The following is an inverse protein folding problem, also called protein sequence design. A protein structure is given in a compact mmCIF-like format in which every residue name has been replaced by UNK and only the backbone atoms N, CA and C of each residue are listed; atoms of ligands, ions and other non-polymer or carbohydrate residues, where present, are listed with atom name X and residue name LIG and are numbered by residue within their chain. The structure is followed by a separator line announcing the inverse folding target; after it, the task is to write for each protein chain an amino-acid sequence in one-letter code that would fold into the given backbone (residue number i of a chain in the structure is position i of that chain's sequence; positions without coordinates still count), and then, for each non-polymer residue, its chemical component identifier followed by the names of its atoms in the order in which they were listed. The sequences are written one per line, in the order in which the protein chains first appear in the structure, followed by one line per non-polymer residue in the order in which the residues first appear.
data_IF_913473940647
#
_entry.id   IF_913473940647
#
_cell.length_a   1.000
_cell.length_b   1.000
_cell.length_c   1.000
_cell.angle_alpha   90.00
_cell.angle_beta   90.00
_cell.angle_gamma   90.00
#
_symmetry.space_group_name_H-M   'P 1'
#
loop_
_entity.id
_entity.type
_entity.pdbx_description
1 polymer ?
#
# COMPACT_ATOMS: atom_id res chain seq x y z
N UNK A 1 48.76 -32.66 3.23
CA UNK A 1 48.02 -31.82 2.94
C UNK A 1 46.83 -31.44 3.72
N UNK A 2 46.32 -30.32 4.16
CA UNK A 2 45.74 -29.86 5.54
C UNK A 2 44.19 -29.74 5.38
N UNK A 3 43.40 -30.21 6.03
CA UNK A 3 41.64 -30.28 5.35
C UNK A 3 41.34 -29.03 5.75
N UNK A 4 40.76 -28.55 4.78
CA UNK A 4 40.01 -27.10 4.96
C UNK A 4 38.67 -27.41 5.94
N UNK A 5 38.25 -26.71 7.00
CA UNK A 5 37.19 -26.70 7.76
C UNK A 5 36.32 -25.51 6.77
N UNK A 6 35.02 -25.89 6.40
CA UNK A 6 34.06 -25.15 5.88
C UNK A 6 33.48 -24.65 7.14
N UNK A 7 33.42 -23.47 7.17
CA UNK A 7 33.01 -22.40 7.93
C UNK A 7 31.20 -22.45 7.37
N UNK A 8 30.06 -22.92 8.06
CA UNK A 8 28.66 -22.89 8.29
C UNK A 8 28.33 -21.15 7.73
N UNK A 9 28.14 -20.70 7.05
CA UNK A 9 27.79 -19.12 6.99
C UNK A 9 26.23 -19.53 7.76
N UNK A 10 25.48 -19.27 8.86
CA UNK A 10 24.71 -18.92 9.43
C UNK A 10 24.52 -17.45 9.44
N UNK A 11 23.80 -16.96 8.42
CA UNK A 11 23.09 -15.73 8.35
C UNK A 11 22.12 -15.41 7.92
N UNK A 12 21.42 -16.09 9.54
CA UNK A 12 20.02 -15.58 9.99
C UNK A 12 20.28 -13.96 10.01
N UNK A 13 19.25 -13.67 8.84
CA UNK A 13 18.76 -12.46 8.49
C UNK A 13 18.03 -11.98 9.64
N UNK A 14 17.82 -11.78 11.16
CA UNK A 14 16.79 -11.19 12.12
C UNK A 14 16.80 -9.74 11.86
N UNK A 15 16.30 -9.53 10.69
CA UNK A 15 15.62 -8.29 11.23
C UNK A 15 14.99 -7.74 11.81
N UNK A 16 15.39 -7.39 12.99
CA UNK A 16 14.44 -6.29 14.25
C UNK A 16 13.95 -5.52 13.69
N UNK A 17 12.39 -5.38 13.47
CA UNK A 17 11.79 -3.66 13.12
C UNK A 17 12.90 -3.30 14.25
N UNK A 18 13.53 -1.97 13.40
CA UNK A 18 14.02 -0.68 13.85
C UNK A 18 12.72 0.30 14.51
N UNK A 19 12.78 0.64 15.33
CA UNK A 19 11.23 1.11 15.77
C UNK A 19 10.64 2.26 15.27
N UNK A 20 9.97 1.90 14.11
CA UNK A 20 8.97 2.61 13.41
C UNK A 20 8.53 3.95 14.27
N UNK A 21 9.56 5.17 13.79
CA UNK A 21 8.91 6.72 14.39
C UNK A 21 7.31 6.87 14.75
N UNK A 22 7.03 6.63 15.71
CA UNK A 22 5.40 7.12 16.06
C UNK A 22 5.31 7.83 15.67
N UNK A 23 3.88 7.72 14.70
CA UNK A 23 2.95 8.80 14.14
C UNK A 23 2.95 10.28 14.94
N UNK A 24 3.00 11.32 14.62
CA UNK A 24 2.95 12.44 15.71
C UNK A 24 1.89 13.32 14.60
N UNK A 25 0.78 13.93 15.38
CA UNK A 25 -0.28 14.73 15.01
C UNK A 25 0.07 15.80 13.92
N UNK A 26 1.62 15.93 13.78
CA UNK A 26 2.30 17.35 12.46
C UNK A 26 2.78 16.51 11.71
N UNK A 27 2.67 15.13 11.71
CA UNK A 27 3.52 14.50 9.99
C UNK A 27 3.12 14.94 9.06
N UNK A 28 3.54 15.21 8.28
CA UNK A 28 3.63 15.91 6.99
C UNK A 28 3.50 14.58 5.78
N UNK A 29 2.65 14.04 5.21
CA UNK A 29 2.26 12.81 4.87
C UNK A 29 2.18 13.19 3.39
N UNK A 30 2.71 12.38 2.31
CA UNK A 30 2.52 12.30 0.32
C UNK A 30 1.98 10.86 0.76
N UNK A 31 0.95 10.63 0.10
CA UNK A 31 0.61 9.46 -0.80
C UNK A 31 0.46 9.84 -2.20
N UNK A 32 1.38 8.79 -2.93
CA UNK A 32 0.99 8.57 -4.03
C UNK A 32 0.81 7.58 -4.90
N UNK A 33 -0.70 6.91 -5.75
CA UNK A 33 -1.36 6.38 -6.26
C UNK A 33 -0.59 6.14 -7.81
N UNK A 34 -0.73 4.46 -7.86
CA UNK A 34 -0.79 4.25 -9.28
C UNK A 34 -1.92 4.68 -9.88
N UNK A 35 -2.94 4.52 -9.31
CA UNK A 35 -4.72 4.85 -10.40
C UNK A 35 -4.88 6.04 -10.06
N UNK A 36 -5.66 6.59 -11.23
CA UNK A 36 -5.76 8.23 -11.17
C UNK A 36 -7.05 8.46 -9.84
N UNK A 37 -8.24 7.37 -9.98
CA UNK A 37 -9.54 7.34 -9.37
C UNK A 37 -9.47 7.00 -8.12
N UNK A 38 -9.38 5.51 -7.61
CA UNK A 38 -10.27 4.57 -7.00
C UNK A 38 -9.41 5.00 -5.54
N UNK A 39 -7.97 4.63 -5.60
CA UNK A 39 -7.22 4.98 -4.51
C UNK A 39 -7.35 6.52 -3.93
N UNK A 40 -7.17 7.60 -4.81
CA UNK A 40 -7.05 8.72 -4.31
C UNK A 40 -8.38 9.00 -4.16
N UNK A 41 -9.46 8.85 -4.11
CA UNK A 41 -11.10 8.94 -3.91
C UNK A 41 -11.23 8.06 -2.87
N UNK A 42 -10.66 7.46 -2.56
CA UNK A 42 -10.84 6.35 -1.17
C UNK A 42 -9.60 7.47 -0.12
N UNK A 43 -8.40 7.60 -0.25
CA UNK A 43 -7.85 8.30 0.84
C UNK A 43 -8.06 9.39 0.86
N UNK A 44 -8.55 10.29 -0.25
CA UNK A 44 -9.06 11.59 -0.11
C UNK A 44 -10.69 11.57 1.41
N UNK A 45 -11.28 10.80 1.33
CA UNK A 45 -12.49 10.29 2.08
C UNK A 45 -12.25 9.96 3.36
N UNK A 46 -10.85 9.01 3.32
CA UNK A 46 -10.63 8.69 5.03
C UNK A 46 -10.26 10.00 5.27
N UNK A 47 -9.16 10.87 5.08
CA UNK A 47 -8.53 11.95 5.16
C UNK A 47 -10.11 13.08 5.75
N UNK A 48 -11.06 12.85 4.88
CA UNK A 48 -12.26 13.78 5.38
C UNK A 48 -12.86 13.27 6.66
N UNK A 49 -13.10 12.05 6.66
CA UNK A 49 -13.95 11.45 7.49
C UNK A 49 -12.71 12.16 9.11
N UNK A 50 -11.92 11.76 8.84
CA UNK A 50 -10.75 11.67 10.16
C UNK A 50 -10.13 13.16 10.22
N UNK A 51 -10.98 13.98 9.40
CA UNK A 51 -10.55 15.55 9.77
C UNK A 51 -9.13 15.62 10.06
N UNK A 52 -8.35 14.84 8.97
CA UNK A 52 -6.64 15.02 8.97
C UNK A 52 -6.58 15.87 8.05
N UNK A 53 -5.81 16.98 8.68
CA UNK A 53 -5.59 18.26 7.87
C UNK A 53 -4.69 17.98 6.76
N UNK A 54 -5.54 19.16 5.83
CA UNK A 54 -5.26 19.03 4.16
C UNK A 54 -3.21 20.00 4.20
N UNK A 55 -3.04 20.35 5.08
CA UNK A 55 -2.00 20.94 4.73
C UNK A 55 -1.08 19.62 5.16
N UNK A 56 -1.38 18.54 6.02
CA UNK A 56 -0.41 17.84 6.92
C UNK A 56 -0.27 16.58 5.81
N UNK A 57 -1.51 15.97 4.71
CA UNK A 57 -2.08 14.86 4.03
C UNK A 57 -1.97 15.24 2.71
N UNK A 58 -1.16 15.30 1.77
CA UNK A 58 -0.89 15.24 -0.05
C UNK A 58 -1.24 14.52 -0.59
N UNK A 59 -1.96 13.99 -1.30
CA UNK A 59 -2.52 12.56 -1.94
C UNK A 59 -2.86 12.82 -3.58
N UNK A 60 -2.27 12.08 -4.07
CA UNK A 60 -1.95 12.72 -5.79
C UNK A 60 -2.02 11.08 -6.39
N UNK A 61 -2.61 11.35 -7.62
CA UNK A 61 -2.15 9.77 -8.63
C UNK A 61 -0.24 10.58 -9.28
N UNK A 62 -0.06 9.24 -9.59
CA UNK A 62 1.36 9.21 -10.45
C UNK A 62 0.90 9.70 -12.03
N UNK A 63 2.23 9.89 -12.44
CA UNK A 63 2.42 10.74 -13.70
C UNK A 63 2.59 9.39 -14.92
N UNK A 64 2.34 8.46 -14.56
CA UNK A 64 1.80 6.96 -15.35
C UNK A 64 1.28 5.67 -14.49
N UNK A 65 1.05 4.62 -15.35
CA UNK A 65 0.34 3.63 -14.98
C UNK A 65 1.12 2.46 -14.54
N UNK A 66 2.08 2.31 -13.95
CA UNK A 66 3.35 1.61 -13.46
C UNK A 66 3.89 1.58 -12.16
N UNK A 67 4.95 0.78 -11.42
CA UNK A 67 5.09 1.14 -10.09
C UNK A 67 6.01 1.97 -10.47
N UNK A 68 6.81 1.75 -11.25
CA UNK A 68 8.35 3.00 -11.33
C UNK A 68 7.68 4.35 -11.59
N UNK A 69 6.92 4.48 -12.02
CA UNK A 69 5.83 6.12 -12.46
C UNK A 69 5.91 6.55 -11.03
N UNK A 70 5.20 5.49 -9.71
CA UNK A 70 4.29 6.37 -8.50
C UNK A 70 5.89 6.61 -7.65
N UNK A 71 7.02 5.59 -8.14
CA UNK A 71 8.58 6.11 -7.00
C UNK A 71 9.52 7.05 -7.83
N UNK A 72 8.85 7.60 -9.39
CA UNK A 72 9.49 8.47 -9.63
C UNK A 72 8.70 10.17 -9.45
N UNK A 73 7.06 9.81 -9.43
CA UNK A 73 6.29 11.13 -8.78
C UNK A 73 6.94 11.15 -7.72
N UNK A 74 7.00 10.34 -6.80
CA UNK A 74 7.16 10.10 -5.43
C UNK A 74 8.34 10.69 -5.41
N UNK A 75 9.13 10.84 -5.57
CA UNK A 75 10.86 11.15 -5.45
C UNK A 75 10.73 12.86 -5.95
N UNK A 76 10.09 13.15 -7.10
CA UNK A 76 10.11 14.03 -7.64
C UNK A 76 9.13 15.41 -7.30
N UNK A 77 8.24 14.86 -6.14
CA UNK A 77 7.17 15.59 -5.22
C UNK A 77 8.06 15.83 -4.10
N UNK A 78 8.74 14.90 -3.05
CA UNK A 78 10.04 14.90 -2.31
C UNK A 78 10.58 16.15 -2.42
N UNK A 79 11.54 16.30 -3.56
CA UNK A 79 12.38 17.10 -4.06
C UNK A 79 11.78 18.23 -3.91
N UNK A 80 10.45 18.63 -4.46
CA UNK A 80 10.08 19.81 -4.69
C UNK A 80 9.28 20.59 -3.38
N UNK A 81 9.22 19.77 -2.55
CA UNK A 81 8.76 20.04 -1.51
C UNK A 81 9.90 20.89 -0.53
N UNK A 82 10.89 19.81 -0.80
CA UNK A 82 12.31 20.28 0.21
C UNK A 82 12.41 21.35 -0.62
N UNK A 83 12.56 21.99 -1.60
CA UNK A 83 12.65 22.97 -2.41
C UNK A 83 11.72 24.28 -1.68
N UNK A 84 10.26 24.34 -2.02
CA UNK A 84 9.81 25.19 -1.71
C UNK A 84 9.34 25.22 -0.65
N UNK A 85 9.07 24.56 0.51
CA UNK A 85 8.62 24.67 2.07
C UNK A 85 10.16 24.57 2.80
N UNK A 86 11.12 24.72 2.32
CA UNK A 86 12.09 24.03 3.24
C UNK A 86 12.04 23.15 4.21
N UNK A 87 11.31 22.12 4.15
CA UNK A 87 10.65 20.92 4.66
C UNK A 87 10.01 19.72 3.81
N UNK A 88 10.82 18.57 3.93
CA UNK A 88 10.20 16.83 2.78
C UNK A 88 9.40 16.67 3.69
N UNK A 89 8.51 15.99 3.22
CA UNK A 89 7.74 14.93 3.76
C UNK A 89 8.32 13.96 4.64
N UNK A 90 7.60 14.19 6.08
CA UNK A 90 7.67 13.01 7.15
C UNK A 90 7.82 11.51 6.42
N UNK A 91 6.45 11.21 5.76
CA UNK A 91 6.46 10.03 5.01
C UNK A 91 5.72 10.61 3.87
N UNK A 92 6.24 8.88 2.97
CA UNK A 92 5.80 9.05 1.90
C UNK A 92 5.49 7.73 1.37
N UNK A 93 4.41 7.32 1.10
CA UNK A 93 3.88 6.12 0.70
C UNK A 93 3.53 6.34 -0.91
N UNK A 94 4.35 4.94 -1.24
CA UNK A 94 3.73 4.64 -2.69
C UNK A 94 2.93 3.68 -2.65
N UNK A 95 1.73 3.94 -3.31
CA UNK A 95 0.66 2.96 -3.34
C UNK A 95 0.44 2.34 -4.86
N UNK A 96 0.61 1.08 -4.82
CA UNK A 96 0.83 0.83 -6.33
C UNK A 96 0.00 -0.99 -6.04
N UNK A 97 0.00 -1.39 -7.52
CA UNK A 97 -0.58 -2.96 -7.16
C UNK A 97 0.49 -4.05 -8.34
N UNK A 98 0.38 -5.42 -7.47
CA UNK A 98 1.25 -6.00 -7.94
C UNK A 98 0.55 -6.36 -9.78
N UNK A 99 -0.55 -6.74 -10.23
CA UNK A 99 -0.82 -6.79 -11.01
C UNK A 99 -0.24 -7.79 -12.55
N UNK A 100 -0.15 -7.21 -13.64
CA UNK A 100 0.93 -7.74 -14.65
C UNK A 100 2.28 -6.79 -14.59
N UNK A 101 2.48 -6.03 -13.80
CA UNK A 101 3.63 -5.03 -13.83
C UNK A 101 5.06 -5.50 -13.92
N UNK A 102 5.22 -5.62 -14.87
CA UNK A 102 6.80 -6.14 -14.89
C UNK A 102 8.25 -5.29 -14.14
N UNK A 103 8.04 -4.13 -13.50
CA UNK A 103 8.86 -3.18 -13.12
C UNK A 103 8.13 -3.21 -11.42
N UNK A 104 7.53 -4.36 -10.80
CA UNK A 104 6.75 -4.05 -9.69
C UNK A 104 8.00 -4.41 -8.42
N UNK A 105 8.65 -5.57 -9.01
CA UNK A 105 10.45 -5.70 -7.76
C UNK A 105 11.17 -4.21 -8.28
N UNK A 106 11.30 -3.56 -9.22
CA UNK A 106 12.57 -2.85 -8.99
C UNK A 106 11.87 -1.18 -8.12
N UNK A 107 10.48 -1.21 -8.29
CA UNK A 107 9.98 -0.24 -7.63
C UNK A 107 10.29 -0.73 -6.23
N UNK A 108 9.70 -1.99 -6.03
CA UNK A 108 9.53 -2.08 -4.38
C UNK A 108 11.41 -1.85 -3.86
N UNK A 109 12.08 -2.27 -4.38
CA UNK A 109 13.70 -2.31 -4.06
C UNK A 109 13.95 -1.06 -4.29
N UNK A 110 13.80 -0.36 -5.44
CA UNK A 110 14.23 1.39 -4.89
C UNK A 110 13.50 2.08 -3.88
N UNK A 111 12.65 1.96 -3.60
CA UNK A 111 11.71 2.47 -2.18
C UNK A 111 12.61 1.68 -1.15
N UNK A 112 12.94 0.25 -0.92
CA UNK A 112 13.66 -0.06 0.08
C UNK A 112 14.97 0.84 0.49
N UNK A 113 15.28 1.06 -0.75
CA UNK A 113 16.95 2.12 -0.65
C UNK A 113 16.27 3.31 0.04
N UNK A 114 15.03 4.09 -0.05
CA UNK A 114 14.77 5.40 0.57
C UNK A 114 14.30 5.21 1.83
N UNK A 115 13.95 4.23 2.41
CA UNK A 115 13.50 3.51 3.48
C UNK A 115 13.82 5.07 4.63
N UNK A 116 15.18 5.37 4.81
CA UNK A 116 15.41 6.26 5.63
C UNK A 116 15.33 8.00 5.31
N UNK A 117 14.45 7.72 3.92
CA UNK A 117 14.16 8.99 3.78
C UNK A 117 12.60 9.17 4.03
N UNK A 118 11.77 8.19 4.99
CA UNK A 118 10.45 8.29 5.20
C UNK A 118 9.54 7.52 4.02
N UNK A 119 10.56 6.87 2.53
CA UNK A 119 9.51 6.28 1.76
C UNK A 119 9.51 5.24 2.20
N UNK A 120 8.13 4.89 2.04
CA UNK A 120 7.48 3.21 2.18
C UNK A 120 6.48 2.69 1.04
N UNK A 121 5.96 1.54 1.03
CA UNK A 121 5.17 0.68 0.16
C UNK A 121 3.88 0.81 0.71
N UNK A 122 2.66 0.78 -0.22
CA UNK A 122 1.30 0.39 0.49
C UNK A 122 1.01 -0.74 -0.85
N UNK A 123 1.36 -2.06 -1.19
CA UNK A 123 1.07 -2.94 -2.15
C UNK A 123 0.00 -3.44 -1.86
N UNK A 124 -0.88 -3.87 -3.15
CA UNK A 124 -1.66 -4.93 -3.14
C UNK A 124 -1.09 -6.04 -4.21
N UNK A 125 -2.27 -7.07 -3.78
CA UNK A 125 -1.78 -8.74 -4.55
C UNK A 125 -2.85 -9.11 -4.69
N UNK A 126 -3.99 -9.18 -6.28
CA UNK A 126 -2.81 -8.23 -7.39
C UNK A 126 -3.53 -6.95 -7.61
N UNK A 127 -4.63 -6.51 -6.71
CA UNK A 127 -4.87 -5.13 -6.50
C UNK A 127 -5.41 -4.43 -5.65
N UNK A 128 -5.63 -3.07 -5.66
CA UNK A 128 -6.46 -2.39 -4.52
C UNK A 128 -7.50 -2.58 -4.16
N UNK A 129 -8.82 -3.67 -5.27
CA UNK A 129 -9.78 -3.94 -5.01
C UNK A 129 -10.13 -5.21 -4.36
N UNK A 130 -8.66 -5.40 -4.44
CA UNK A 130 -8.69 -6.81 -2.66
C UNK A 130 -8.74 -6.26 -1.62
N UNK A 131 -8.32 -5.11 -0.95
CA UNK A 131 -8.44 -4.16 0.05
C UNK A 131 -9.54 -4.07 0.18
N UNK A 132 -10.99 -3.79 -0.40
CA UNK A 132 -11.93 -3.24 -0.16
C UNK A 132 -12.90 -4.65 -0.36
N UNK A 133 -12.65 -6.05 -1.13
CA UNK A 133 -12.99 -6.97 -0.54
C UNK A 133 -12.97 -7.23 0.84
N UNK A 134 -11.49 -7.26 1.33
CA UNK A 134 -11.35 -7.85 2.62
C UNK A 134 -12.72 -6.81 3.60
N UNK A 135 -13.31 -6.02 3.53
CA UNK A 135 -14.13 -5.57 4.15
C UNK A 135 -15.65 -6.06 4.21
N UNK A 136 -15.71 -7.34 3.54
CA UNK A 136 -16.82 -8.55 3.34
C UNK A 136 -16.30 -9.38 4.35
N UNK A 137 -15.15 -10.04 3.82
CA UNK A 137 -14.73 -11.35 4.10
C UNK A 137 -13.31 -11.69 3.81
N UNK A 138 -13.01 -12.68 4.96
CA UNK A 138 -11.65 -13.08 5.13
C UNK A 138 -11.25 -13.78 3.59
N UNK A 139 -10.26 -13.66 3.06
CA UNK A 139 -9.77 -14.88 1.99
C UNK A 139 -8.31 -14.96 1.78
N UNK A 140 -7.84 -15.72 1.10
CA UNK A 140 -6.37 -16.27 0.36
C UNK A 140 -6.71 -17.38 -0.84
N UNK A 141 -7.65 -17.38 -1.00
CA UNK A 141 -8.16 -17.79 -2.62
C UNK A 141 -7.23 -17.05 -3.70
N UNK A 142 -6.41 -17.77 -4.70
CA UNK A 142 -5.55 -17.38 -5.55
C UNK A 142 -6.40 -16.54 -6.36
N UNK A 143 -6.10 -15.05 -7.04
CA UNK A 143 -6.53 -14.63 -8.23
C UNK A 143 -5.24 -15.13 -9.19
N UNK A 144 -5.69 -15.67 -10.20
CA UNK A 144 -5.00 -16.09 -11.54
C UNK A 144 -5.69 -15.56 -12.57
N UNK A 145 -4.71 -15.19 -13.56
CA UNK A 145 -5.41 -14.56 -15.15
C UNK A 145 -5.75 -16.35 -15.98
N UNK A 146 -7.32 -15.66 -16.10
CA UNK A 146 -8.12 -16.87 -16.32
C UNK A 146 -8.09 -16.50 -17.98
N UNK A 147 -8.33 -16.60 -18.55
CA UNK A 147 -7.82 -16.50 -20.35
C UNK A 147 -7.59 -14.72 -20.45
N UNK A 148 -8.27 -14.29 -21.43
CA UNK A 148 -8.37 -12.44 -21.25
C UNK A 148 -8.37 -11.78 -19.80
N UNK A 149 -8.77 -12.54 -18.91
CA UNK A 149 -9.44 -11.63 -17.78
C UNK A 149 -7.35 -11.73 -16.96
N UNK A 150 -7.08 -10.44 -16.34
CA UNK A 150 -5.94 -10.81 -15.37
C UNK A 150 -6.62 -11.12 -14.21
N UNK A 151 -5.94 -11.38 -13.30
CA UNK A 151 -5.79 -11.62 -11.81
C UNK A 151 -6.73 -10.20 -10.78
N UNK A 152 -6.09 -9.27 -11.46
CA UNK A 152 -6.82 -7.90 -11.12
C UNK A 152 -8.29 -7.95 -11.36
N UNK A 153 -8.70 -8.48 -12.87
CA UNK A 153 -10.06 -8.17 -13.36
C UNK A 153 -10.77 -8.73 -12.69
N UNK A 154 -10.37 -10.44 -12.28
CA UNK A 154 -11.06 -11.54 -11.70
C UNK A 154 -11.27 -11.37 -9.89
N UNK A 155 -10.40 -10.45 -9.49
CA UNK A 155 -10.42 -9.76 -7.78
C UNK A 155 -11.55 -8.93 -7.69
N UNK A 156 -11.63 -7.80 -9.06
CA UNK A 156 -12.77 -6.70 -9.21
C UNK A 156 -14.05 -7.23 -9.05
N UNK A 157 -13.98 -8.40 -9.90
CA UNK A 157 -14.58 -9.70 -10.76
C UNK A 157 -15.65 -9.80 -9.09
N UNK A 158 -15.03 -10.69 -8.33
CA UNK A 158 -15.38 -11.14 -7.06
C UNK A 158 -16.06 -9.56 -5.89
N UNK A 159 -15.23 -8.89 -6.01
CA UNK A 159 -15.81 -7.84 -5.40
C UNK A 159 -16.80 -6.75 -6.17
N UNK A 160 -17.18 -7.01 -6.71
CA UNK A 160 -19.02 -6.54 -7.67
C UNK A 160 -19.78 -7.40 -6.89
N UNK A 161 -19.93 -8.87 -6.86
CA UNK A 161 -20.63 -9.38 -6.01
C UNK A 161 -21.18 -9.55 -4.47
N UNK A 162 -19.96 -8.65 -3.63
CA UNK A 162 -20.41 -7.94 -2.66
C UNK A 162 -20.90 -7.17 -2.44
N UNK A 163 -20.54 -5.78 -3.43
CA UNK A 163 -20.72 -4.45 -3.31
C UNK A 163 -21.64 -4.60 -5.16
N UNK A 164 -22.98 -4.30 -4.53
CA UNK A 164 -23.86 -4.38 -5.69
C UNK A 164 -23.36 -2.88 -6.17
N UNK A 165 -23.84 -2.80 -7.73
CA UNK A 165 -23.08 -2.03 -8.56
C UNK A 165 -22.10 -0.71 -8.15
N UNK A 166 -20.94 -2.08 -8.12
CA UNK A 166 -19.76 -1.25 -7.53
C UNK A 166 -19.12 -1.25 -8.89
N UNK A 167 -18.36 0.20 -9.54
CA UNK A 167 -17.82 0.99 -10.42
C UNK A 167 -16.51 1.91 -10.11
N UNK A 168 -15.48 0.71 -10.76
CA UNK A 168 -14.09 1.68 -10.34
C UNK A 168 -13.72 2.91 -10.75
N UNK A 169 -13.16 3.68 -9.98
CA UNK A 169 -13.27 4.80 -9.50
C UNK A 169 -14.60 5.54 -9.13
N UNK A 170 -15.20 5.10 -8.86
CA UNK A 170 -17.03 5.61 -7.73
C UNK A 170 -16.52 6.52 -6.66
N UNK A 171 -17.34 7.15 -6.48
CA UNK A 171 -17.35 7.87 -4.86
C UNK A 171 -17.68 7.45 -4.08
N UNK A 172 -17.39 7.65 -2.81
CA UNK A 172 -18.25 7.35 -1.66
C UNK A 172 -17.87 6.05 -0.98
N UNK A 173 -16.83 5.24 -2.28
CA UNK A 173 -16.65 4.08 -1.64
C UNK A 173 -15.93 3.34 -0.15
N UNK A 174 -14.92 4.84 0.20
CA UNK A 174 -14.54 4.73 1.60
C UNK A 174 -15.63 4.41 2.42
N UNK A 175 -16.67 5.82 2.30
CA UNK A 175 -17.97 5.98 3.04
C UNK A 175 -19.01 4.50 3.85
N UNK A 176 -19.28 4.07 2.64
CA UNK A 176 -19.79 2.59 2.23
C UNK A 176 -19.04 1.57 3.19
N UNK A 177 -17.61 1.55 3.01
CA UNK A 177 -17.15 0.61 3.37
C UNK A 177 -16.66 0.70 5.50
N UNK A 178 -16.63 1.89 5.51
CA UNK A 178 -16.37 2.68 6.55
C UNK A 178 -17.01 1.67 7.83
N UNK A 179 -18.09 0.72 7.79
CA UNK A 179 -18.56 0.25 9.39
C UNK A 179 -17.31 -0.73 9.43
N UNK A 180 -17.00 -1.57 8.50
CA UNK A 180 -16.39 -2.72 8.39
C UNK A 180 -14.89 -2.17 8.52
N UNK A 181 -14.26 -1.09 8.42
CA UNK A 181 -13.24 -0.50 8.41
C UNK A 181 -12.50 -1.48 9.05
N UNK A 182 -12.26 -1.93 10.48
CA UNK A 182 -11.60 -2.63 11.87
C UNK A 182 -11.77 -4.29 11.35
N UNK A 183 -12.74 -4.84 10.83
CA UNK A 183 -12.62 -5.86 10.28
C UNK A 183 -11.77 -5.98 9.23
N UNK A 184 -11.76 -5.17 8.07
CA UNK A 184 -11.53 -5.36 6.94
C UNK A 184 -9.93 -5.21 7.36
N UNK A 185 -9.36 -4.64 8.51
CA UNK A 185 -7.87 -4.45 9.06
C UNK A 185 -7.27 -5.46 9.79
N UNK A 186 -8.26 -6.70 10.03
CA UNK A 186 -7.83 -7.85 10.76
C UNK A 186 -7.72 -8.99 9.63
N UNK A 187 -8.79 -8.47 8.51
CA UNK A 187 -8.32 -9.80 7.52
C UNK A 187 -7.33 -9.24 6.58
N UNK A 188 -6.88 -8.27 6.66
CA UNK A 188 -5.78 -7.65 6.14
C UNK A 188 -4.06 -8.16 6.68
N UNK A 189 -4.61 -8.03 7.76
CA UNK A 189 -3.33 -8.58 8.80
C UNK A 189 -2.88 -9.80 8.80
N UNK A 190 -4.59 -10.63 9.02
CA UNK A 190 -4.20 -12.21 8.44
C UNK A 190 -3.78 -13.01 7.18
N UNK A 191 -4.14 -11.87 5.92
CA UNK A 191 -3.86 -12.61 5.00
C UNK A 191 -2.57 -12.33 4.38
N UNK A 192 -1.57 -10.92 5.12
CA UNK A 192 -0.32 -10.71 5.41
C UNK A 192 0.10 -11.26 5.93
N UNK A 193 0.31 -11.71 7.20
CA UNK A 193 0.86 -12.71 7.71
C UNK A 193 0.60 -14.31 7.30
N UNK A 194 -0.57 -15.06 6.49
CA UNK A 194 -0.52 -16.07 5.79
C UNK A 194 0.10 -15.72 4.46
N UNK A 195 0.48 -14.69 3.72
CA UNK A 195 1.57 -14.86 2.36
C UNK A 195 2.35 -14.84 3.18
N UNK A 196 3.17 -14.19 4.15
CA UNK A 196 4.80 -14.37 5.11
C UNK A 196 5.04 -15.83 4.57
N UNK A 197 4.13 -16.73 5.52
CA UNK A 197 4.21 -17.85 6.10
C UNK A 197 4.43 -18.99 4.77
N UNK A 198 3.98 -18.35 3.97
CA UNK A 198 3.65 -19.44 2.72
C UNK A 198 4.68 -19.03 1.61
N UNK A 199 4.95 -17.90 1.68
CA UNK A 199 5.65 -17.32 0.58
C UNK A 199 4.80 -16.57 -1.01
N UNK A 200 3.78 -16.76 -0.65
CA UNK A 200 2.27 -16.72 -1.68
C UNK A 200 1.77 -15.34 -1.41
N UNK A 201 2.40 -14.29 -1.86
CA UNK A 201 1.70 -12.86 -2.43
C UNK A 201 0.32 -13.31 -2.48
N UNK A 202 -0.18 -13.28 -3.47
CA UNK A 202 -1.40 -13.65 -3.80
C UNK A 202 -2.86 -13.85 -3.34
N UNK A 203 -3.87 -13.83 -2.91
CA UNK A 203 -3.93 -12.30 -2.57
C UNK A 203 -3.57 -11.58 -1.37
N UNK A 204 -3.04 -10.63 -0.87
CA UNK A 204 -2.79 -9.70 0.34
C UNK A 204 -2.85 -8.14 -0.46
N UNK A 205 -2.31 -7.73 0.89
CA UNK A 205 -1.95 -5.88 1.28
C UNK A 205 -1.93 -5.47 1.85
N UNK A 206 -0.74 -4.47 1.73
CA UNK A 206 -0.59 -3.49 2.71
C UNK A 206 -0.67 -2.12 3.08
N UNK A 207 -2.11 -2.05 2.90
CA UNK A 207 -3.50 -0.77 2.48
C UNK A 207 -3.76 -1.00 4.27
N UNK A 208 -4.05 -1.67 5.17
CA UNK A 208 -4.45 -1.88 6.50
C UNK A 208 -3.74 -0.77 6.86
N UNK A 209 -1.83 -0.92 6.90
CA UNK A 209 -0.91 -0.41 7.62
C UNK A 209 -1.23 0.82 7.70
N UNK A 210 -1.15 1.56 5.65
CA UNK A 210 -1.10 2.99 5.62
C UNK A 210 -2.73 3.11 6.12
N UNK A 211 -3.55 2.77 6.21
CA UNK A 211 -4.94 2.91 7.07
C UNK A 211 -4.69 3.37 8.42
N UNK A 212 -4.35 2.28 9.07
CA UNK A 212 -3.65 2.27 10.52
C UNK A 212 -2.99 3.75 10.69
N UNK A 213 -1.91 3.47 10.06
CA UNK A 213 -1.04 5.02 10.32
C UNK A 213 -1.73 6.11 10.23
N UNK A 214 -2.62 6.22 9.00
CA UNK A 214 -3.79 7.96 9.30
C UNK A 214 -4.29 8.02 10.34
N UNK A 215 -4.76 6.71 10.49
CA UNK A 215 -6.05 6.55 12.41
C UNK A 215 -5.13 7.25 13.07
N UNK A 216 -3.95 6.94 13.34
CA UNK A 216 -3.07 7.06 14.41
C UNK A 216 -2.54 8.62 14.35
N UNK A 217 -2.51 9.71 13.13
CA UNK A 217 -2.75 10.81 12.91
C UNK A 217 -3.68 11.86 14.07
N UNK A 218 -5.04 11.23 13.68
CA UNK A 218 -6.02 12.36 14.60
C UNK A 218 -5.24 12.75 15.53
N UNK A 219 -4.96 14.06 15.93
CA UNK A 219 -4.82 14.76 16.65
C UNK A 219 -5.66 14.55 17.87
N UNK A 220 -5.15 14.39 18.85
CA UNK A 220 -5.11 14.54 20.21
C UNK A 220 -6.08 15.56 20.74
#
# INVERSE_FOLDING_TARGET
MPKRRIRDSNQKQRGYPEKEALATSHDYVLIVCEGKKTEPHYFKELRRKYQLGTVNIEITAADGTDPMSVVRTARDKQESKKKTRKRPFDRVYCVFDRDEHTNFDDAFQRIATLQKQGFRTARSWPCFEFWLLLHFRYTRSPFERDGSRTAAQNCENTLKSEISNYRKGEKGVFSKLLPRLEEAKKNATRAREDAENTGENNPSTEIHELVGYLQKLKVA
#
